data_IF_541887324777
#
_entry.id   IF_541887324777
#
_cell.length_a   1.000
_cell.length_b   1.000
_cell.length_c   1.000
_cell.angle_alpha   90.00
_cell.angle_beta   90.00
_cell.angle_gamma   90.00
#
_symmetry.space_group_name_H-M   'P 1'
#
loop_
_entity.id
_entity.type
_entity.pdbx_description
1 polymer ?
#
# COMPACT_ATOMS: atom_id res chain seq x y z
N UNK A 1 26.04 35.69 -9.83
CA UNK A 1 25.83 34.55 -10.45
C UNK A 1 25.64 33.41 -10.32
N UNK A 2 24.34 33.30 -9.52
CA UNK A 2 23.91 32.34 -9.01
C UNK A 2 23.47 31.03 -10.02
N UNK A 3 23.95 30.15 -9.82
CA UNK A 3 23.58 28.58 -10.54
C UNK A 3 22.50 28.11 -10.10
N UNK A 4 21.30 28.38 -10.51
CA UNK A 4 19.73 27.30 -10.33
C UNK A 4 20.19 25.25 -11.03
N UNK A 5 20.50 25.30 -9.81
CA UNK A 5 20.39 23.51 -10.09
C UNK A 5 19.16 23.17 -10.37
N UNK A 6 18.77 23.19 -11.73
CA UNK A 6 17.65 22.17 -12.41
C UNK A 6 17.62 20.66 -11.75
N UNK A 7 16.95 20.57 -10.60
CA UNK A 7 16.34 19.17 -10.54
C UNK A 7 15.26 19.05 -11.40
N UNK A 8 15.60 18.21 -12.35
CA UNK A 8 15.12 17.11 -13.67
C UNK A 8 13.85 16.29 -12.44
N UNK A 9 12.66 16.17 -11.94
CA UNK A 9 12.59 15.13 -11.64
C UNK A 9 12.25 14.09 -13.25
N UNK A 10 13.36 13.24 -12.58
CA UNK A 10 12.39 11.48 -14.11
C UNK A 10 11.22 11.59 -13.35
N UNK A 11 10.39 11.56 -14.47
CA UNK A 11 9.16 11.02 -13.74
C UNK A 11 9.25 9.32 -14.49
N UNK A 12 9.52 8.62 -13.73
CA UNK A 12 9.74 7.21 -14.25
C UNK A 12 8.42 6.90 -15.15
N UNK A 13 7.21 6.90 -14.95
CA UNK A 13 6.28 6.48 -16.18
C UNK A 13 5.79 5.30 -15.33
N UNK A 14 5.98 5.31 -13.92
CA UNK A 14 4.76 4.67 -13.28
C UNK A 14 3.03 5.02 -12.83
N UNK A 15 2.41 4.84 -14.06
CA UNK A 15 0.95 5.24 -13.51
C UNK A 15 0.26 4.55 -12.29
N UNK A 16 0.56 5.12 -11.13
CA UNK A 16 -0.34 5.29 -9.79
C UNK A 16 -1.43 5.05 -10.54
N UNK A 17 -1.81 3.73 -9.61
CA UNK A 17 -3.28 3.20 -10.19
C UNK A 17 -4.62 4.57 -10.13
N UNK A 18 -5.25 5.03 -10.94
CA UNK A 18 -6.19 6.44 -11.26
C UNK A 18 -7.19 5.92 -10.04
N UNK A 19 -7.53 4.81 -9.65
CA UNK A 19 -8.60 4.36 -9.34
C UNK A 19 -8.33 4.18 -7.20
N UNK A 20 -7.02 4.82 -7.08
CA UNK A 20 -6.92 5.03 -5.68
C UNK A 20 -6.53 6.73 -5.20
N UNK A 21 -6.65 7.19 -6.47
CA UNK A 21 -6.28 9.16 -6.43
C UNK A 21 -7.09 9.94 -6.65
N UNK A 22 -8.55 9.12 -7.91
CA UNK A 22 -9.06 10.29 -8.18
C UNK A 22 -10.01 10.65 -7.06
N UNK A 23 -10.51 10.29 -6.21
CA UNK A 23 -11.58 10.99 -5.05
C UNK A 23 -10.94 11.63 -4.01
N UNK A 24 -9.73 12.22 -4.00
CA UNK A 24 -9.16 12.60 -2.70
C UNK A 24 -8.94 14.24 -2.81
N UNK A 25 -8.74 14.77 -4.03
CA UNK A 25 -8.45 15.87 -4.45
C UNK A 25 -9.36 17.51 -4.06
N UNK A 26 -10.01 17.20 -3.51
CA UNK A 26 -10.85 17.70 -3.16
C UNK A 26 -10.98 18.48 -1.64
N UNK A 27 -10.14 19.66 -1.07
CA UNK A 27 -10.32 19.95 0.25
C UNK A 27 -11.53 19.85 1.01
N UNK A 28 -11.26 18.80 2.38
CA UNK A 28 -12.49 18.67 2.93
C UNK A 28 -12.26 19.95 3.86
N UNK A 29 -12.78 21.10 3.94
CA UNK A 29 -13.11 22.03 5.16
C UNK A 29 -13.83 21.63 6.09
N UNK A 30 -13.67 20.56 7.25
CA UNK A 30 -13.64 20.40 7.99
C UNK A 30 -13.18 21.09 9.51
N UNK A 31 -14.06 21.86 10.35
CA UNK A 31 -13.17 23.13 11.41
C UNK A 31 -12.38 22.33 12.25
N UNK A 32 -10.77 21.94 11.54
CA UNK A 32 -9.93 21.46 12.22
C UNK A 32 -8.74 22.26 11.29
N UNK A 33 -7.64 23.07 12.18
CA UNK A 33 -6.78 24.24 12.38
C UNK A 33 -5.47 23.62 11.24
N UNK A 34 -5.81 22.10 10.88
CA UNK A 34 -4.70 21.13 9.98
C UNK A 34 -5.19 21.00 8.62
N UNK A 35 -4.62 20.79 7.95
CA UNK A 35 -5.05 20.61 6.15
C UNK A 35 -5.01 19.30 6.23
N UNK A 36 -5.76 18.52 5.29
CA UNK A 36 -5.69 16.84 5.32
C UNK A 36 -4.25 16.73 4.39
N UNK A 37 -3.63 17.53 3.90
CA UNK A 37 -2.43 17.42 3.73
C UNK A 37 -1.50 17.73 4.65
N UNK A 38 -1.12 18.20 6.00
CA UNK A 38 -0.88 18.67 7.01
C UNK A 38 -0.89 17.14 7.50
N UNK A 39 -1.91 16.77 7.59
CA UNK A 39 -2.98 15.29 8.63
C UNK A 39 -2.37 14.23 7.75
N UNK A 40 -2.23 14.30 6.57
CA UNK A 40 -1.29 12.74 6.01
C UNK A 40 -0.33 12.60 6.28
N UNK A 41 0.47 14.08 6.04
CA UNK A 41 2.55 13.96 6.61
C UNK A 41 2.26 13.89 7.72
N UNK A 42 1.57 13.84 8.54
CA UNK A 42 1.61 13.88 10.25
C UNK A 42 1.55 12.49 10.84
N UNK A 43 0.42 11.89 9.98
CA UNK A 43 0.13 10.65 10.29
C UNK A 43 1.15 9.76 9.56
N UNK A 44 1.33 9.97 7.98
CA UNK A 44 2.88 9.40 7.73
C UNK A 44 4.07 9.06 8.73
N UNK A 45 4.54 10.45 8.99
CA UNK A 45 5.73 10.59 10.03
C UNK A 45 5.64 9.70 11.14
N UNK A 46 4.39 9.33 11.90
CA UNK A 46 4.42 8.64 12.88
C UNK A 46 4.32 7.01 12.58
N UNK A 47 3.96 6.67 11.26
CA UNK A 47 3.66 5.12 10.91
C UNK A 47 4.90 4.90 10.52
N UNK A 48 5.42 5.81 8.84
CA UNK A 48 6.51 5.05 8.49
C UNK A 48 7.48 4.04 9.43
N UNK A 49 7.65 4.48 10.61
CA UNK A 49 9.05 4.58 11.75
C UNK A 49 8.36 3.07 12.10
N UNK A 50 7.70 2.77 12.58
CA UNK A 50 6.82 1.78 13.23
C UNK A 50 6.59 0.38 11.85
N UNK A 51 6.21 0.56 10.52
CA UNK A 51 6.46 0.00 9.34
C UNK A 51 7.53 -0.48 9.49
N UNK A 52 8.38 0.41 9.11
CA UNK A 52 10.18 0.09 9.13
C UNK A 52 10.60 -0.99 9.75
N UNK A 53 10.09 -0.44 11.05
CA UNK A 53 10.70 -1.35 12.12
C UNK A 53 10.42 -3.07 11.84
N UNK A 54 8.54 -3.15 12.04
CA UNK A 54 8.28 -4.16 11.85
C UNK A 54 8.75 -5.14 10.91
N UNK A 55 9.52 -5.27 9.86
CA UNK A 55 10.13 -5.38 8.70
C UNK A 55 11.79 -5.80 9.22
N UNK A 56 11.91 -5.12 10.17
CA UNK A 56 13.29 -5.63 11.02
C UNK A 56 14.48 -5.07 9.59
N UNK A 57 14.52 -3.49 9.30
CA UNK A 57 14.90 -2.66 8.48
C UNK A 57 14.88 -3.47 7.29
N UNK A 58 14.18 -4.33 6.61
CA UNK A 58 14.11 -4.93 5.44
C UNK A 58 13.62 -3.66 4.32
N UNK A 59 14.15 -3.83 3.05
CA UNK A 59 13.79 -2.72 2.01
C UNK A 59 12.51 -2.45 1.57
N UNK A 60 11.67 -3.06 2.04
CA UNK A 60 10.25 -2.65 1.40
C UNK A 60 9.87 -1.30 1.60
N UNK A 61 9.94 -0.97 3.02
CA UNK A 61 9.66 0.86 3.11
C UNK A 61 10.72 1.66 3.40
N UNK A 62 12.18 1.25 3.54
CA UNK A 62 13.48 1.67 3.96
C UNK A 62 13.59 3.11 2.95
N UNK A 63 13.28 3.11 1.56
CA UNK A 63 13.91 4.21 1.09
C UNK A 63 12.19 4.93 0.85
N UNK A 64 11.13 4.80 1.75
CA UNK A 64 10.04 5.59 1.69
C UNK A 64 9.64 6.57 2.37
N UNK A 65 9.69 7.96 1.91
CA UNK A 65 10.03 9.08 2.76
C UNK A 65 8.52 9.69 3.10
N UNK A 66 7.92 9.73 4.66
CA UNK A 66 6.34 10.52 4.36
C UNK A 66 5.99 11.84 3.88
N UNK A 67 5.22 11.71 3.23
CA UNK A 67 4.50 12.71 1.82
C UNK A 67 3.09 12.79 2.31
N UNK A 68 2.65 14.38 1.66
CA UNK A 68 1.04 14.78 1.98
C UNK A 68 0.31 13.84 0.84
N UNK A 69 0.32 12.81 0.55
CA UNK A 69 -0.31 11.72 -0.48
C UNK A 69 -1.12 10.74 0.57
N UNK A 70 -2.13 10.05 0.03
CA UNK A 70 -2.60 9.08 0.52
C UNK A 70 -2.50 7.80 0.45
N UNK A 71 -1.33 6.94 0.22
CA UNK A 71 -0.73 6.35 0.16
C UNK A 71 0.69 6.19 0.22
N UNK A 72 1.45 5.19 0.91
CA UNK A 72 2.86 4.91 1.17
C UNK A 72 2.63 3.46 0.20
N UNK A 73 3.73 3.76 -0.96
CA UNK A 73 4.15 2.60 -1.85
C UNK A 73 5.68 1.99 -1.08
N UNK A 74 5.44 1.08 -1.42
CA UNK A 74 6.15 -0.74 -0.76
C UNK A 74 6.59 -1.54 -1.67
N UNK A 75 7.71 -1.64 -2.12
CA UNK A 75 8.61 -2.26 -2.92
C UNK A 75 8.77 -4.06 -2.57
N UNK A 76 8.06 -4.42 -2.93
CA UNK A 76 8.11 -6.49 -2.53
C UNK A 76 9.58 -7.32 -3.12
N UNK A 77 9.89 -6.59 -4.35
CA UNK A 77 10.95 -7.41 -5.00
C UNK A 77 10.31 -8.17 -6.04
N UNK A 78 8.80 -7.97 -6.52
CA UNK A 78 8.45 -8.36 -7.86
C UNK A 78 7.91 -7.27 -8.69
N UNK A 79 8.42 -7.33 -9.70
CA UNK A 79 7.73 -6.46 -10.63
C UNK A 79 6.72 -6.33 -11.12
N UNK A 80 5.57 -4.99 -10.78
CA UNK A 80 4.14 -5.13 -11.39
C UNK A 80 3.77 -5.80 -9.46
N UNK A 81 4.27 -5.85 -8.41
CA UNK A 81 3.36 -6.10 -6.84
C UNK A 81 3.88 -5.25 -6.55
N UNK A 82 3.41 -4.64 -5.36
CA UNK A 82 3.31 -3.38 -4.79
C UNK A 82 2.63 -3.81 -3.21
N UNK A 83 2.98 -3.25 -2.11
CA UNK A 83 2.06 -3.37 -0.94
C UNK A 83 2.02 -1.71 -0.29
N UNK A 84 0.61 -1.61 -0.57
CA UNK A 84 0.47 -0.14 -0.10
C UNK A 84 -0.22 -0.18 1.39
N UNK A 85 0.59 0.99 1.60
CA UNK A 85 -0.65 1.52 3.10
C UNK A 85 -1.61 2.47 2.23
N UNK A 86 -2.69 2.81 2.95
CA UNK A 86 -3.64 3.32 2.11
C UNK A 86 -4.29 4.52 3.15
N UNK A 87 -4.62 5.39 3.21
CA UNK A 87 -5.18 6.43 4.18
C UNK A 87 -6.41 7.41 3.03
N UNK A 88 -7.88 7.06 3.89
CA UNK A 88 -8.92 7.53 2.99
C UNK A 88 -9.52 8.37 4.02
N UNK A 89 -9.14 9.99 4.19
CA UNK A 89 -9.59 10.54 4.97
C UNK A 89 -11.36 10.51 4.68
N UNK A 90 -11.80 10.73 3.71
CA UNK A 90 -13.10 11.07 3.75
C UNK A 90 -13.91 10.21 3.88
N UNK A 91 -13.15 8.74 3.86
CA UNK A 91 -14.30 7.17 3.86
C UNK A 91 -13.95 6.90 5.31
N UNK A 92 -13.09 7.72 6.02
CA UNK A 92 -13.02 7.09 7.13
C UNK A 92 -12.17 5.47 6.84
N UNK A 93 -11.39 5.17 6.09
CA UNK A 93 -11.03 3.88 6.19
C UNK A 93 -9.05 4.09 6.04
N UNK A 94 -8.52 3.02 6.63
CA UNK A 94 -7.11 2.53 6.73
C UNK A 94 -6.90 1.57 6.24
N UNK A 95 -6.19 1.11 5.24
CA UNK A 95 -6.06 -0.18 4.81
C UNK A 95 -4.36 -0.45 4.53
N UNK A 96 -4.23 -1.91 4.44
CA UNK A 96 -3.12 -2.31 3.47
C UNK A 96 -3.07 -3.20 2.39
N UNK A 97 -2.46 -2.81 1.40
CA UNK A 97 -3.28 -4.12 -0.02
C UNK A 97 -2.03 -4.31 -0.94
N UNK A 98 -2.07 -5.41 -1.47
CA UNK A 98 -1.22 -5.58 -2.30
C UNK A 98 -1.81 -5.37 -3.68
N UNK A 99 -0.83 -4.76 -4.31
CA UNK A 99 -1.43 -4.54 -6.10
C UNK A 99 -0.99 -5.05 -6.67
N UNK A 100 -1.30 -5.54 -7.88
CA UNK A 100 -1.00 -6.46 -8.73
C UNK A 100 -1.50 -6.05 -10.10
N UNK A 101 -0.69 -5.26 -10.57
CA UNK A 101 -0.61 -4.42 -12.03
C UNK A 101 0.42 -4.69 -13.10
N UNK A 102 1.02 -5.84 -13.60
CA UNK A 102 1.96 -6.17 -14.97
C UNK A 102 1.11 -6.03 -15.91
N UNK A 103 2.40 -5.17 -17.36
CA UNK A 103 1.08 -4.90 -18.44
C UNK A 103 -0.08 -6.30 -19.02
N UNK A 104 1.09 -7.36 -18.92
CA UNK A 104 0.41 -9.01 -19.23
C UNK A 104 -1.02 -8.44 -17.89
N UNK A 105 -1.97 -9.01 -18.76
CA UNK A 105 -3.80 -8.76 -17.62
C UNK A 105 -3.47 -10.75 -17.34
N UNK A 106 -3.49 -11.69 -18.40
CA UNK A 106 -3.28 -12.64 -18.08
C UNK A 106 -2.33 -13.32 -16.70
N UNK A 107 -1.09 -12.65 -16.70
CA UNK A 107 0.06 -12.64 -16.03
C UNK A 107 -0.62 -11.83 -14.51
N UNK A 108 -1.35 -11.16 -14.49
CA UNK A 108 -1.74 -10.74 -13.57
C UNK A 108 -2.90 -11.60 -12.48
N UNK A 109 -3.56 -12.38 -13.64
CA UNK A 109 -4.36 -13.32 -13.05
C UNK A 109 -3.66 -13.84 -12.28
N UNK A 110 -2.36 -15.06 -12.86
CA UNK A 110 -2.15 -15.89 -12.42
C UNK A 110 -1.32 -15.50 -10.93
N UNK A 111 -0.89 -14.43 -11.04
CA UNK A 111 0.18 -13.92 -10.29
C UNK A 111 -0.82 -13.80 -8.61
N UNK A 112 -2.35 -13.37 -9.09
CA UNK A 112 -3.34 -13.56 -8.08
C UNK A 112 -3.59 -14.73 -7.97
N UNK A 113 -3.83 -15.83 -8.83
CA UNK A 113 -4.12 -16.82 -8.07
C UNK A 113 -3.13 -17.88 -7.84
N UNK A 114 -2.12 -17.83 -7.62
CA UNK A 114 -0.53 -17.77 -6.41
C UNK A 114 -1.09 -17.76 -5.40
N UNK A 115 -0.97 -16.66 -5.52
CA UNK A 115 -1.46 -15.97 -3.90
C UNK A 115 -2.50 -15.86 -3.42
N UNK A 116 -3.59 -16.34 -4.25
CA UNK A 116 -5.10 -17.21 -3.71
C UNK A 116 -5.34 -18.57 -2.80
N UNK A 117 -4.27 -19.03 -3.86
CA UNK A 117 -3.69 -20.46 -3.49
C UNK A 117 -3.35 -20.37 -1.62
N UNK A 118 -3.13 -19.30 -1.15
CA UNK A 118 -2.22 -19.27 0.61
C UNK A 118 -3.55 -18.78 1.10
N UNK A 119 -4.79 -18.43 0.83
CA UNK A 119 -5.88 -17.85 1.14
C UNK A 119 -6.02 -18.15 3.07
N UNK A 120 -6.29 -19.54 3.28
CA UNK A 120 -6.66 -20.38 4.37
C UNK A 120 -5.64 -20.08 5.32
N UNK A 121 -3.99 -19.92 4.73
CA UNK A 121 -3.13 -19.73 5.62
C UNK A 121 -2.96 -17.93 6.32
N UNK A 122 -3.29 -17.12 5.73
CA UNK A 122 -2.76 -15.72 5.94
C UNK A 122 -4.27 -15.32 6.52
N UNK A 123 -5.44 -15.69 6.49
CA UNK A 123 -6.89 -16.01 7.14
C UNK A 123 -6.66 -16.32 8.44
N UNK A 124 -5.52 -17.07 9.00
CA UNK A 124 -5.23 -17.82 10.50
C UNK A 124 -4.59 -16.54 11.09
N UNK A 125 -3.62 -15.75 10.21
CA UNK A 125 -2.50 -14.92 10.81
C UNK A 125 -3.05 -13.24 10.71
N UNK A 126 -3.66 -13.04 9.87
CA UNK A 126 -4.45 -11.40 10.00
C UNK A 126 -5.77 -11.74 10.48
N UNK A 127 -6.05 -10.90 11.60
CA UNK A 127 -7.30 -11.16 12.45
C UNK A 127 -8.58 -10.08 11.82
N UNK A 128 -8.07 -9.79 10.27
CA UNK A 128 -9.11 -8.63 10.19
C UNK A 128 -9.85 -9.73 8.53
N UNK A 129 -10.69 -8.88 7.82
CA UNK A 129 -11.59 -9.48 6.42
C UNK A 129 -10.13 -9.06 5.78
N UNK A 130 -10.37 -10.20 4.45
CA UNK A 130 -9.12 -10.11 3.83
C UNK A 130 -10.45 -9.66 2.25
N UNK A 131 -10.10 -9.25 1.55
CA UNK A 131 -11.07 -8.34 0.42
C UNK A 131 -9.86 -9.05 -0.84
N UNK A 132 -10.47 -9.97 -1.69
CA UNK A 132 -9.75 -10.71 -2.69
C UNK A 132 -10.75 -10.09 -4.23
N UNK A 133 -9.90 -9.26 -4.47
CA UNK A 133 -10.40 -8.94 -5.98
C UNK A 133 -9.61 -9.15 -7.16
N UNK A 134 -9.91 -10.30 -8.22
CA UNK A 134 -9.37 -10.94 -8.89
C UNK A 134 -9.48 -9.88 -9.92
N UNK A 135 -10.21 -8.95 -10.42
CA UNK A 135 -10.55 -8.11 -11.24
C UNK A 135 -10.85 -8.87 -12.85
N UNK A 136 -11.53 -9.62 -13.06
CA UNK A 136 -11.72 -10.27 -14.49
C UNK A 136 -11.90 -9.52 -15.24
N UNK A 137 -12.97 -8.61 -15.22
CA UNK A 137 -12.95 -7.23 -16.36
C UNK A 137 -11.86 -6.24 -16.21
N UNK A 138 -11.06 -6.27 -15.17
CA UNK A 138 -9.94 -5.11 -15.46
C UNK A 138 -8.63 -5.82 -15.20
N UNK A 139 -7.56 -4.91 -15.67
CA UNK A 139 -5.79 -5.57 -15.73
C UNK A 139 -5.54 -5.72 -14.76
N UNK A 140 -5.61 -5.06 -13.42
CA UNK A 140 -5.22 -5.14 -12.36
C UNK A 140 -5.86 -6.15 -11.38
N UNK A 141 -5.53 -6.81 -10.54
CA UNK A 141 -5.96 -7.43 -9.20
C UNK A 141 -5.16 -6.96 -7.99
N UNK A 142 -6.12 -7.06 -7.12
CA UNK A 142 -5.78 -6.34 -5.16
C UNK A 142 -5.96 -7.59 -4.33
N UNK A 143 -5.84 -7.55 -3.42
CA UNK A 143 -5.71 -8.57 -1.79
C UNK A 143 -6.02 -6.82 -1.04
N UNK A 144 -6.56 -7.02 -0.43
CA UNK A 144 -6.87 -6.01 0.56
C UNK A 144 -7.61 -6.22 2.14
N UNK A 145 -6.84 -6.05 2.78
CA UNK A 145 -7.53 -5.55 4.35
C UNK A 145 -7.53 -4.02 4.44
N UNK A 146 -8.70 -3.82 5.50
CA UNK A 146 -9.11 -2.41 5.41
C UNK A 146 -9.79 -2.40 6.31
N UNK A 147 -9.71 -1.62 7.37
CA UNK A 147 -10.30 -1.19 8.71
C UNK A 147 -11.42 0.58 8.33
N UNK A 148 -12.68 0.53 9.19
CA UNK A 148 -13.31 1.42 8.35
C UNK A 148 -13.29 2.16 10.20
N UNK A 149 -14.21 3.17 10.01
CA UNK A 149 -14.83 4.32 11.19
C UNK A 149 -13.56 4.80 11.77
N UNK A 150 -12.26 5.06 10.99
CA UNK A 150 -10.96 5.51 11.17
C UNK A 150 -11.41 7.15 11.24
N UNK A 151 -11.09 7.89 12.44
CA UNK A 151 -11.06 9.70 12.65
C UNK A 151 -9.40 9.80 13.11
N UNK A 152 -8.73 10.16 11.46
CA UNK A 152 -7.34 10.52 11.82
C UNK A 152 -7.50 11.55 12.76
N UNK A 153 -7.95 12.52 13.03
CA UNK A 153 -8.13 13.60 14.13
C UNK A 153 -7.50 13.07 15.79
N UNK A 154 -8.31 12.20 15.56
CA UNK A 154 -7.62 11.07 16.87
C UNK A 154 -6.49 10.95 17.01
N UNK A 155 -5.47 11.77 17.00
CA UNK A 155 -3.99 11.07 17.25
C UNK A 155 -3.69 10.02 18.47
N UNK A 156 -5.09 9.74 19.58
CA UNK A 156 -4.68 8.97 20.22
C UNK A 156 -4.34 7.78 20.04
N UNK A 157 -5.57 7.49 19.08
CA UNK A 157 -5.89 6.50 18.00
C UNK A 157 -4.41 5.80 17.20
N UNK A 158 -3.42 6.63 17.04
CA UNK A 158 -2.71 6.48 15.93
C UNK A 158 -1.30 5.09 16.26
N UNK A 159 -1.27 5.21 17.45
CA UNK A 159 -0.46 4.18 17.48
C UNK A 159 -0.50 2.52 17.37
N UNK A 160 -2.27 2.16 17.67
CA UNK A 160 -2.97 1.53 17.24
C UNK A 160 -3.22 1.17 15.70
N UNK A 161 -3.53 2.51 14.88
CA UNK A 161 -3.54 2.45 13.94
C UNK A 161 -2.26 2.17 12.57
N UNK A 162 -0.79 2.49 13.25
CA UNK A 162 0.44 2.22 12.74
C UNK A 162 0.27 0.89 13.13
N UNK A 163 0.12 0.31 14.08
CA UNK A 163 0.48 -1.06 14.45
C UNK A 163 -0.74 -2.26 13.34
N UNK A 164 -1.58 -1.70 13.46
CA UNK A 164 -2.28 -2.43 12.22
C UNK A 164 -1.33 -2.24 11.09
N UNK A 165 -1.30 -0.98 10.61
CA UNK A 165 -0.42 -1.01 9.29
C UNK A 165 0.53 -2.32 9.47
N UNK A 166 1.50 -1.61 10.55
CA UNK A 166 3.21 -2.61 10.59
C UNK A 166 2.83 -4.24 10.39
N UNK A 167 1.90 -4.59 10.83
CA UNK A 167 1.49 -6.35 11.73
C UNK A 167 0.78 -6.65 9.87
N UNK A 168 -0.13 -5.94 9.77
CA UNK A 168 -0.93 -6.54 8.37
C UNK A 168 -0.14 -6.32 7.01
N UNK A 169 0.75 -5.55 6.90
CA UNK A 169 1.92 -5.76 5.69
C UNK A 169 3.13 -6.65 5.91
N UNK A 170 3.26 -7.09 7.02
CA UNK A 170 4.31 -7.76 7.13
C UNK A 170 3.90 -9.47 7.29
N UNK A 171 2.41 -9.51 7.21
CA UNK A 171 1.58 -10.80 7.27
C UNK A 171 1.40 -10.82 5.76
N UNK A 172 0.92 -9.90 5.29
CA UNK A 172 0.44 -10.21 3.86
C UNK A 172 1.92 -10.20 3.02
N UNK A 173 3.45 -9.38 3.27
CA UNK A 173 3.98 -10.05 2.46
C UNK A 173 4.87 -11.34 2.46
N UNK A 174 4.98 -12.06 4.13
CA UNK A 174 5.50 -13.14 4.43
C UNK A 174 4.63 -14.42 3.63
N UNK A 175 2.78 -14.21 4.02
CA UNK A 175 2.27 -15.02 3.58
C UNK A 175 2.26 -15.03 2.15
N UNK A 176 1.58 -13.90 1.26
CA UNK A 176 1.36 -14.04 -0.31
C UNK A 176 2.55 -13.85 -1.23
N UNK A 177 3.80 -12.90 -0.79
CA UNK A 177 4.74 -12.45 -1.65
C UNK A 177 6.10 -13.84 -1.12
N UNK A 178 7.00 -13.80 0.04
CA UNK A 178 8.03 -14.86 0.41
C UNK A 178 7.23 -15.67 0.25
N UNK A 179 6.42 -16.44 1.13
CA UNK A 179 6.09 -18.02 0.85
C UNK A 179 5.84 -18.86 0.03
N UNK A 180 5.51 -17.77 -1.44
CA UNK A 180 5.28 -18.08 -2.69
C UNK A 180 6.21 -17.41 -3.88
N UNK A 181 7.09 -17.17 -3.39
CA UNK A 181 8.09 -16.24 -4.29
C UNK A 181 8.88 -16.70 -5.43
N UNK A 182 8.64 -18.37 -5.44
CA UNK A 182 9.46 -19.07 -6.24
C UNK A 182 8.57 -19.13 -7.68
N UNK A 183 6.76 -19.55 -7.27
CA UNK A 183 6.33 -19.45 -8.05
C UNK A 183 5.72 -18.17 -8.81
N UNK A 184 5.41 -16.96 -8.36
CA UNK A 184 5.50 -15.86 -8.35
C UNK A 184 6.25 -15.39 -10.04
N UNK A 185 7.69 -15.88 -9.30
CA UNK A 185 8.90 -15.34 -10.17
C UNK A 185 8.54 -16.22 -12.13
N UNK A 186 8.33 -17.61 -11.41
CA UNK A 186 7.89 -18.36 -12.85
C UNK A 186 6.66 -17.61 -13.72
N UNK A 187 6.02 -17.17 -12.77
CA UNK A 187 4.37 -16.26 -13.52
C UNK A 187 5.34 -14.96 -14.42
N UNK A 188 6.08 -14.32 -14.02
CA UNK A 188 6.63 -13.39 -14.44
C UNK A 188 7.49 -13.26 -15.40
N UNK A 189 8.75 -14.26 -15.03
CA UNK A 189 9.90 -14.30 -15.96
C UNK A 189 8.94 -15.62 -17.25
N UNK A 190 8.23 -16.23 -17.09
CA UNK A 190 7.23 -17.03 -18.31
C UNK A 190 7.70 -18.39 -18.59
N UNK A 191 8.88 -18.74 -17.84
CA UNK A 191 9.69 -19.99 -17.72
C UNK A 191 8.62 -20.91 -17.05
#
# INVERSE_FOLDING_TARGET
>A
MEELLHISFVNDGRDIPSELDEEEDAEIVVASDISDNDLKLQFWTNALPVIVDAFGGNSTYSNVSPAPRSTLDGFVGISGVNLYCTMRLRKHTLSANIWIDVKDKEKNKRLFDVMYARKDNIEKHVPYNIGWNRGDDKRSSTVNVEIEDVDFNDTSRWPELTQFLATTCVALKAELITACEDELRVVIDGN
#
